data_IF_432550439738
#
_entry.id   IF_432550439738
#
_cell.length_a   1.000
_cell.length_b   1.000
_cell.length_c   1.000
_cell.angle_alpha   90.00
_cell.angle_beta   90.00
_cell.angle_gamma   90.00
#
_symmetry.space_group_name_H-M   'P 1'
#
loop_
_entity.id
_entity.type
_entity.pdbx_description
1 polymer ?
#
# COMPACT_ATOMS: atom_id res chain seq x y z
N UNK A 1 12.25 -3.14 -35.04
CA UNK A 1 11.75 -3.18 -33.19
C UNK A 1 10.55 -2.70 -32.66
N UNK A 2 10.01 -3.03 -32.37
CA UNK A 2 8.75 -2.28 -31.63
C UNK A 2 9.88 -1.72 -30.28
N UNK A 3 9.46 -0.44 -30.06
CA UNK A 3 9.86 0.18 -28.82
C UNK A 3 9.56 -0.31 -27.53
N UNK A 4 10.29 -0.43 -26.20
CA UNK A 4 9.52 -0.96 -24.88
C UNK A 4 8.33 -0.51 -24.70
N UNK A 5 8.57 0.47 -24.93
CA UNK A 5 7.16 1.30 -24.39
C UNK A 5 6.02 1.04 -24.98
N UNK A 6 6.23 0.56 -26.31
CA UNK A 6 4.57 0.31 -27.05
C UNK A 6 4.25 -1.25 -26.95
N UNK A 7 5.59 -2.10 -26.54
CA UNK A 7 4.97 -3.41 -25.78
C UNK A 7 4.53 -3.60 -24.90
N UNK A 8 5.17 -2.35 -23.68
CA UNK A 8 4.47 -2.55 -22.87
C UNK A 8 2.77 -1.52 -22.93
N UNK A 9 2.23 -0.85 -23.55
CA UNK A 9 1.26 -0.22 -24.04
C UNK A 9 0.38 -1.63 -24.71
N UNK A 10 0.64 -2.18 -25.34
CA UNK A 10 -0.13 -3.12 -26.33
C UNK A 10 -0.14 -4.50 -24.80
N UNK A 11 0.37 -4.54 -24.14
CA UNK A 11 0.28 -5.65 -22.90
C UNK A 11 -0.62 -5.18 -21.90
N UNK A 12 -0.91 -3.90 -21.75
CA UNK A 12 -1.98 -3.09 -20.94
C UNK A 12 -2.96 -3.26 -21.74
N UNK A 13 -3.16 -2.75 -22.77
CA UNK A 13 -4.42 -3.06 -23.70
C UNK A 13 -4.66 -4.16 -23.34
N UNK A 14 -4.26 -5.41 -23.59
CA UNK A 14 -4.57 -6.71 -23.65
C UNK A 14 -5.26 -7.60 -22.89
N UNK A 15 -4.35 -6.66 -21.59
CA UNK A 15 -5.00 -7.25 -19.80
C UNK A 15 -6.39 -6.34 -19.68
N UNK A 16 -6.31 -4.83 -20.23
CA UNK A 16 -7.53 -4.94 -19.88
C UNK A 16 -8.70 -5.23 -20.73
N UNK A 17 -8.51 -5.92 -21.73
CA UNK A 17 -9.39 -6.69 -22.20
C UNK A 17 -9.76 -8.02 -21.46
N UNK A 18 -9.10 -8.66 -20.98
CA UNK A 18 -8.71 -9.95 -20.38
C UNK A 18 -9.16 -9.41 -18.96
N UNK A 19 -8.79 -8.62 -18.53
CA UNK A 19 -9.64 -8.45 -16.82
C UNK A 19 -11.18 -8.67 -16.70
N UNK A 20 -11.96 -7.75 -18.35
CA UNK A 20 -12.96 -7.43 -17.85
C UNK A 20 -14.01 -8.75 -19.07
N UNK A 21 -13.25 -9.39 -19.35
CA UNK A 21 -13.72 -10.57 -20.42
C UNK A 21 -14.69 -11.77 -19.70
N UNK A 22 -14.51 -11.49 -17.98
CA UNK A 22 -15.37 -12.85 -17.10
C UNK A 22 -15.33 -12.24 -15.76
N UNK A 23 -16.09 -12.71 -15.03
CA UNK A 23 -16.57 -11.90 -13.27
C UNK A 23 -15.09 -12.44 -12.53
N UNK A 24 -14.37 -13.84 -13.21
CA UNK A 24 -13.09 -14.53 -12.59
C UNK A 24 -12.10 -13.57 -12.53
N UNK A 25 -11.71 -14.10 -13.93
CA UNK A 25 -10.88 -12.63 -14.45
C UNK A 25 -10.60 -11.38 -13.71
N UNK A 26 -11.57 -10.65 -13.31
CA UNK A 26 -11.65 -9.51 -12.51
C UNK A 26 -11.43 -9.44 -11.22
N UNK A 27 -11.95 -10.47 -10.28
CA UNK A 27 -11.94 -11.02 -9.33
C UNK A 27 -10.78 -11.68 -8.92
N UNK A 28 -9.80 -12.17 -10.27
CA UNK A 28 -8.56 -12.43 -9.70
C UNK A 28 -7.17 -11.38 -9.49
N UNK A 29 -7.66 -10.29 -10.95
CA UNK A 29 -7.11 -8.96 -10.86
C UNK A 29 -7.38 -8.00 -9.54
N UNK A 30 -8.55 -8.13 -8.59
CA UNK A 30 -8.75 -7.37 -7.66
C UNK A 30 -7.77 -8.17 -6.46
N UNK A 31 -7.58 -9.36 -6.54
CA UNK A 31 -7.24 -10.46 -5.70
C UNK A 31 -5.57 -10.24 -5.86
N UNK A 32 -4.82 -9.60 -7.08
CA UNK A 32 -3.75 -9.08 -6.72
C UNK A 32 -3.81 -8.18 -6.53
N UNK A 33 -4.50 -7.03 -7.01
CA UNK A 33 -4.31 -5.90 -6.86
C UNK A 33 -4.10 -5.42 -5.17
N UNK A 34 -4.83 -5.85 -4.23
CA UNK A 34 -5.19 -5.49 -3.08
C UNK A 34 -3.81 -5.53 -2.17
N UNK A 35 -2.94 -6.50 -2.57
CA UNK A 35 -1.79 -6.48 -1.88
C UNK A 35 -0.88 -5.21 -1.91
N UNK A 36 -0.78 -4.63 -3.14
CA UNK A 36 -0.26 -3.40 -4.11
C UNK A 36 -1.19 -1.89 -3.78
N UNK A 37 -2.18 -2.10 -2.93
CA UNK A 37 -3.04 -1.19 -3.32
C UNK A 37 -2.67 0.11 -2.77
N UNK A 38 -1.59 0.99 -3.06
CA UNK A 38 -0.54 1.81 -2.83
C UNK A 38 -0.45 2.11 -4.39
N UNK A 39 -0.15 1.49 -5.16
CA UNK A 39 -0.35 1.96 -6.47
C UNK A 39 -1.59 2.01 -7.18
N UNK A 40 -1.51 3.22 -8.38
CA UNK A 40 -2.53 3.55 -9.17
C UNK A 40 -2.99 2.18 -9.66
N UNK A 41 -3.85 2.74 -10.31
CA UNK A 41 -4.69 1.49 -11.29
C UNK A 41 -3.85 0.73 -11.98
N UNK A 42 -3.24 2.00 -12.65
CA UNK A 42 -2.50 1.51 -14.03
C UNK A 42 -1.27 0.83 -14.21
N UNK A 43 -0.49 0.57 -12.73
CA UNK A 43 0.12 0.59 -12.40
C UNK A 43 0.21 -0.81 -11.30
N UNK A 44 -1.29 -1.17 -10.95
CA UNK A 44 -1.55 -2.52 -10.33
C UNK A 44 -1.76 -3.38 -11.12
N UNK A 45 -2.51 -3.34 -12.53
CA UNK A 45 -2.68 -3.75 -13.85
C UNK A 45 -1.64 -4.39 -14.60
N UNK A 46 -0.46 -3.10 -14.84
CA UNK A 46 0.59 -3.92 -15.26
C UNK A 46 1.53 -5.04 -14.68
N UNK A 47 1.32 -4.32 -12.83
CA UNK A 47 1.90 -5.38 -11.87
C UNK A 47 1.18 -7.16 -12.39
N UNK A 48 -0.08 -6.51 -11.96
CA UNK A 48 -1.25 -7.99 -12.23
C UNK A 48 -0.62 -8.90 -13.36
N UNK A 49 0.05 -8.33 -14.59
CA UNK A 49 -0.26 -8.97 -15.81
C UNK A 49 1.24 -9.35 -16.20
N UNK A 50 2.36 -9.27 -15.13
CA UNK A 50 3.72 -9.08 -15.44
C UNK A 50 4.12 -10.16 -14.26
N UNK A 51 3.55 -10.09 -12.96
CA UNK A 51 3.69 -10.36 -11.85
C UNK A 51 2.61 -10.69 -11.00
N UNK A 52 1.16 -12.17 -11.63
CA UNK A 52 0.18 -11.79 -10.36
C UNK A 52 0.19 -12.15 -9.13
N UNK A 53 1.30 -12.85 -8.41
CA UNK A 53 1.92 -13.04 -7.41
C UNK A 53 2.59 -11.76 -6.39
N UNK A 54 3.02 -10.63 -6.91
CA UNK A 54 3.38 -9.87 -6.38
C UNK A 54 3.14 -9.46 -4.76
N UNK A 55 4.34 -8.78 -4.25
CA UNK A 55 3.25 -8.79 -2.31
C UNK A 55 4.02 -7.46 -2.23
N UNK A 56 5.08 -7.08 -2.53
CA UNK A 56 5.79 -5.49 -1.86
C UNK A 56 6.48 -4.82 -3.35
N UNK A 57 5.74 -3.90 -4.26
CA UNK A 57 6.88 -3.83 -4.99
C UNK A 57 7.09 -2.23 -5.11
N UNK A 58 8.57 -2.06 -5.24
CA UNK A 58 9.08 -0.41 -4.90
C UNK A 58 10.13 -0.29 -6.26
N UNK A 59 10.31 0.68 -6.66
CA UNK A 59 11.89 0.90 -7.24
C UNK A 59 12.76 0.20 -6.88
N UNK A 60 14.37 0.14 -7.18
CA UNK A 60 15.60 -0.18 -6.78
C UNK A 60 15.87 0.47 -5.89
N UNK A 61 15.81 2.56 -6.49
CA UNK A 61 16.33 3.12 -5.67
C UNK A 61 15.41 3.89 -4.27
N UNK A 62 14.32 2.83 -4.49
CA UNK A 62 13.47 2.70 -2.90
C UNK A 62 13.92 2.21 -1.91
N UNK A 63 13.75 0.93 -2.45
CA UNK A 63 14.62 -0.35 -1.45
C UNK A 63 16.13 -0.18 -1.66
N UNK A 64 16.60 0.53 -2.22
CA UNK A 64 18.49 0.75 -1.18
C UNK A 64 18.03 1.99 -0.21
N UNK A 65 16.79 2.93 -0.55
CA UNK A 65 17.19 4.24 0.19
C UNK A 65 16.56 3.99 1.16
N UNK A 66 15.19 3.32 1.87
CA UNK A 66 14.36 3.59 2.37
C UNK A 66 14.34 2.06 3.38
N UNK A 67 14.57 1.05 2.89
CA UNK A 67 14.78 -0.19 3.26
C UNK A 67 16.25 -0.70 3.49
N UNK A 68 17.37 -0.19 2.55
CA UNK A 68 18.61 -0.99 2.70
C UNK A 68 18.56 -2.42 1.80
N UNK A 69 17.62 -2.70 1.01
CA UNK A 69 17.37 -3.62 0.59
C UNK A 69 18.02 -3.75 -0.78
N UNK A 70 18.99 -5.22 -1.39
CA UNK A 70 19.43 -4.90 -2.58
C UNK A 70 18.52 -5.65 -4.26
N UNK A 71 18.14 -5.86 -4.92
CA UNK A 71 17.92 -6.35 -6.27
C UNK A 71 18.60 -7.19 -6.38
N UNK A 72 18.08 -8.50 -6.11
CA UNK A 72 19.04 -9.63 -6.88
C UNK A 72 19.96 -9.52 -8.10
N UNK A 73 21.30 -9.85 -8.62
CA UNK A 73 21.76 -9.91 -9.91
C UNK A 73 20.61 -11.15 -11.04
N UNK A 74 20.43 -10.45 -11.94
CA UNK A 74 19.56 -11.21 -12.62
C UNK A 74 17.74 -11.25 -12.26
N UNK A 75 17.32 -10.26 -11.86
CA UNK A 75 15.83 -10.20 -11.02
C UNK A 75 15.14 -9.90 -12.57
N UNK A 76 13.97 -9.42 -12.73
CA UNK A 76 13.60 -8.73 -14.05
C UNK A 76 12.63 -7.58 -13.19
N UNK A 77 13.03 -6.56 -13.75
CA UNK A 77 11.77 -5.72 -13.19
C UNK A 77 10.67 -5.66 -13.69
N UNK A 78 9.49 -5.69 -13.55
CA UNK A 78 7.96 -5.15 -13.70
C UNK A 78 8.03 -3.54 -14.18
N UNK A 79 8.02 -3.87 -15.55
CA UNK A 79 7.76 -2.22 -16.35
C UNK A 79 6.15 -1.68 -16.11
N UNK A 80 6.43 -0.40 -15.65
CA UNK A 80 5.76 0.20 -15.26
C UNK A 80 5.40 2.14 -16.13
N UNK A 81 4.00 2.32 -16.52
CA UNK A 81 4.19 4.04 -17.25
C UNK A 81 4.93 4.55 -15.91
N UNK A 82 5.64 5.42 -16.40
CA UNK A 82 6.47 6.84 -15.82
C UNK A 82 5.56 8.10 -15.56
N UNK A 83 5.33 8.44 -14.36
CA UNK A 83 4.59 9.21 -13.91
C UNK A 83 3.96 10.81 -15.25
N UNK A 84 3.18 11.13 -15.75
CA UNK A 84 2.79 11.63 -16.75
C UNK A 84 3.24 12.82 -17.20
N UNK A 85 3.57 13.81 -15.69
CA UNK A 85 3.71 15.30 -16.23
C UNK A 85 5.46 15.23 -16.80
N UNK A 86 5.70 13.99 -17.24
CA UNK A 86 6.57 14.09 -18.36
C UNK A 86 6.80 14.03 -19.46
N UNK A 87 7.23 15.25 -20.17
CA UNK A 87 6.76 14.95 -21.97
C UNK A 87 7.36 14.03 -22.32
N UNK A 88 7.92 12.93 -22.43
CA UNK A 88 8.61 11.60 -22.71
C UNK A 88 7.48 10.32 -22.29
N UNK A 89 6.90 9.45 -23.00
CA UNK A 89 6.60 8.05 -22.88
C UNK A 89 8.34 7.37 -22.14
N UNK A 90 8.10 7.24 -21.18
CA UNK A 90 8.89 6.86 -20.39
C UNK A 90 7.90 5.34 -19.10
N UNK A 91 9.08 4.42 -19.40
CA UNK A 91 8.90 3.44 -18.04
C UNK A 91 9.97 3.61 -17.17
N UNK A 92 9.21 2.67 -15.91
CA UNK A 92 9.76 2.96 -14.70
C UNK A 92 9.54 1.36 -14.04
N UNK A 93 10.38 0.74 -13.17
CA UNK A 93 10.74 -0.62 -13.07
C UNK A 93 10.68 -0.54 -11.53
N UNK A 94 9.50 -1.72 -11.07
CA UNK A 94 9.97 -2.32 -9.74
C UNK A 94 9.74 -3.50 -10.06
N UNK A 95 10.44 -3.80 -8.27
CA UNK A 95 10.90 -5.19 -8.15
C UNK A 95 10.38 -5.62 -6.82
N UNK A 96 9.84 -6.60 -6.27
CA UNK A 96 8.98 -7.39 -5.89
C UNK A 96 9.85 -7.63 -4.72
N UNK A 97 9.66 -7.37 -3.38
CA UNK A 97 10.53 -8.15 -2.33
C UNK A 97 10.99 -9.69 -2.10
N UNK A 98 10.76 -9.89 -3.17
CA UNK A 98 10.85 -11.46 -3.28
C UNK A 98 12.51 -11.57 -3.95
N UNK A 99 12.16 -10.22 -4.68
CA UNK A 99 13.81 -10.23 -6.17
C UNK A 99 14.44 -9.64 -5.01
N UNK A 100 14.55 -8.90 -3.29
CA UNK A 100 15.45 -8.31 -3.07
C UNK A 100 15.91 -9.22 -1.78
N UNK A 101 17.26 -8.93 -1.52
CA UNK A 101 17.94 -9.89 -0.20
C UNK A 101 18.17 -8.24 0.57
N UNK A 102 18.82 -8.93 1.83
CA UNK A 102 18.81 -8.19 3.27
C UNK A 102 20.35 -7.84 3.10
N UNK A 103 20.74 -6.44 3.84
CA UNK A 103 22.13 -6.04 3.76
C UNK A 103 22.38 -5.51 5.10
N UNK A 104 23.23 -5.72 5.92
CA UNK A 104 23.89 -5.61 7.15
C UNK A 104 22.69 -4.43 7.70
N UNK A 105 22.33 -3.47 7.05
CA UNK A 105 21.70 -2.10 7.53
C UNK A 105 19.96 -2.35 7.01
N UNK A 106 19.72 -3.58 6.61
CA UNK A 106 18.42 -3.78 6.18
C UNK A 106 17.58 -3.37 7.38
N UNK A 107 16.27 -2.39 6.90
CA UNK A 107 15.03 -2.19 7.74
C UNK A 107 13.64 -3.61 7.29
N UNK A 108 13.11 -3.51 8.43
CA UNK A 108 12.05 -4.77 8.15
C UNK A 108 11.06 -3.73 7.48
N UNK A 109 10.49 -4.39 6.49
CA UNK A 109 9.65 -3.76 5.60
C UNK A 109 8.33 -3.98 5.94
N UNK A 110 7.42 -2.79 6.16
CA UNK A 110 6.17 -3.10 6.71
C UNK A 110 5.03 -3.86 6.14
N UNK A 111 5.34 -5.40 5.91
CA UNK A 111 4.14 -5.98 5.49
C UNK A 111 3.38 -6.16 6.47
N UNK A 112 1.96 -5.77 6.88
CA UNK A 112 0.77 -6.20 8.03
C UNK A 112 0.31 -7.22 7.87
N UNK A 113 -0.42 -8.00 8.77
CA UNK A 113 -1.34 -8.96 8.29
C UNK A 113 -2.30 -9.17 9.46
N UNK A 114 -3.71 -9.12 9.31
CA UNK A 114 -4.77 -9.18 9.91
C UNK A 114 -4.68 -10.35 10.85
N UNK A 115 -5.08 -10.23 11.93
CA UNK A 115 -4.85 -10.67 12.80
C UNK A 115 -6.48 -11.02 13.69
N UNK A 116 -6.91 -12.04 14.63
CA UNK A 116 -8.39 -12.23 14.93
C UNK A 116 -8.41 -10.75 16.27
N UNK A 117 -7.38 -10.56 16.94
CA UNK A 117 -7.36 -10.12 17.87
C UNK A 117 -7.22 -8.68 17.60
N UNK A 118 -7.44 -8.07 16.13
CA UNK A 118 -7.32 -7.12 15.77
C UNK A 118 -8.83 -6.59 15.30
N UNK A 119 -9.54 -7.40 14.94
CA UNK A 119 -10.97 -7.24 14.49
C UNK A 119 -11.81 -5.96 14.62
N UNK A 120 -11.83 -5.84 16.14
CA UNK A 120 -12.70 -4.73 16.76
C UNK A 120 -12.19 -3.30 16.44
N UNK A 121 -10.67 -3.54 16.63
CA UNK A 121 -10.24 -2.24 16.29
C UNK A 121 -10.19 -1.97 14.89
N UNK A 122 -10.03 -2.68 13.96
CA UNK A 122 -10.52 -2.70 12.49
C UNK A 122 -11.72 -2.31 12.31
N UNK A 123 -12.93 -2.73 12.69
CA UNK A 123 -14.35 -2.14 12.33
C UNK A 123 -14.43 -0.66 12.90
N UNK A 124 -13.89 -0.58 14.18
CA UNK A 124 -14.23 0.94 14.83
C UNK A 124 -13.32 1.57 13.57
N UNK A 125 -12.13 1.40 12.87
CA UNK A 125 -11.14 2.08 11.80
C UNK A 125 -12.34 2.39 11.00
N UNK A 126 -12.86 1.21 10.41
CA UNK A 126 -13.69 1.53 9.11
C UNK A 126 -14.71 2.17 9.36
N UNK A 127 -15.64 2.36 10.65
CA UNK A 127 -16.75 3.52 10.96
C UNK A 127 -16.48 4.40 10.82
N UNK A 128 -14.97 4.80 11.58
CA UNK A 128 -14.11 6.29 11.95
C UNK A 128 -14.20 6.95 10.52
N UNK A 129 -13.37 6.21 9.32
CA UNK A 129 -13.41 6.13 7.83
C UNK A 129 -14.44 6.49 7.26
N UNK A 130 -15.53 5.97 6.80
CA UNK A 130 -16.63 5.72 6.09
C UNK A 130 -17.84 6.43 7.12
N UNK A 131 -18.18 6.76 8.30
CA UNK A 131 -19.24 6.62 8.57
C UNK A 131 -20.04 5.61 9.79
N UNK A 132 -20.64 5.53 10.08
CA UNK A 132 -21.90 4.70 10.60
C UNK A 132 -22.24 3.69 9.91
N UNK A 133 -21.77 2.32 10.17
CA UNK A 133 -21.74 0.91 9.87
C UNK A 133 -23.11 0.32 10.37
N UNK A 134 -24.02 0.02 9.78
CA UNK A 134 -25.45 -0.73 10.31
C UNK A 134 -25.08 -1.84 10.86
N UNK A 135 -24.44 -3.15 10.02
CA UNK A 135 -24.11 -4.42 10.17
C UNK A 135 -22.87 -4.32 10.94
N UNK A 136 -22.33 -4.72 12.12
CA UNK A 136 -20.82 -5.30 12.68
C UNK A 136 -20.93 -6.45 13.44
N UNK A 137 -21.30 -7.09 13.08
CA UNK A 137 -21.61 -8.77 13.28
C UNK A 137 -20.18 -9.58 13.10
N UNK A 138 -19.77 -9.45 12.00
CA UNK A 138 -18.30 -9.58 11.45
C UNK A 138 -17.60 -9.06 10.48
N UNK A 139 -16.09 -8.90 10.56
CA UNK A 139 -15.50 -8.25 10.17
C UNK A 139 -15.78 -7.99 8.56
N UNK A 140 -16.43 -8.85 7.95
CA UNK A 140 -17.19 -9.08 6.68
C UNK A 140 -18.21 -8.09 6.49
N UNK A 141 -19.24 -8.23 7.45
CA UNK A 141 -20.37 -7.18 7.17
C UNK A 141 -19.55 -5.82 7.30
N UNK A 142 -19.10 -5.73 8.22
CA UNK A 142 -18.62 -4.56 8.11
C UNK A 142 -17.84 -3.93 7.35
N UNK A 143 -16.38 -4.75 6.75
CA UNK A 143 -16.52 -4.47 5.21
C UNK A 143 -17.33 -3.81 4.34
N UNK A 144 -18.34 -4.56 3.96
CA UNK A 144 -19.34 -4.74 2.94
C UNK A 144 -20.17 -3.44 3.36
N UNK A 145 -20.52 -2.98 4.74
CA UNK A 145 -20.86 -1.67 5.26
C UNK A 145 -20.26 -0.59 4.63
N UNK A 146 -19.19 -0.74 5.30
CA UNK A 146 -18.01 0.40 4.57
C UNK A 146 -17.82 0.97 3.26
N UNK A 147 -17.51 -0.15 2.29
CA UNK A 147 -17.48 -0.34 0.94
C UNK A 147 -18.64 0.46 0.91
N UNK A 148 -20.27 -0.33 1.21
CA UNK A 148 -21.38 0.61 0.81
C UNK A 148 -21.04 2.54 1.01
N UNK A 149 -21.17 2.71 2.26
CA UNK A 149 -20.47 4.40 2.66
C UNK A 149 -19.81 4.71 1.80
N UNK A 150 -18.26 3.45 0.89
CA UNK A 150 -17.63 4.81 0.45
C UNK A 150 -17.50 5.08 -0.67
N UNK A 151 -18.30 3.50 -1.39
CA UNK A 151 -18.61 4.50 -2.29
C UNK A 151 -20.19 5.46 -2.80
N UNK A 152 -20.99 5.52 -1.65
CA UNK A 152 -21.92 6.66 -2.13
C UNK A 152 -21.31 7.89 -1.75
N UNK A 153 -20.35 8.04 -1.14
CA UNK A 153 -19.79 9.36 -1.26
C UNK A 153 -18.31 9.12 -2.03
N UNK A 154 -18.25 8.60 -2.90
CA UNK A 154 -16.83 8.87 -3.17
C UNK A 154 -17.30 8.91 -4.78
N UNK A 155 -18.36 7.80 -5.34
CA UNK A 155 -18.66 7.37 -6.81
C UNK A 155 -19.10 8.78 -7.93
N UNK A 156 -19.94 9.90 -7.16
CA UNK A 156 -20.52 10.96 -7.47
C UNK A 156 -19.34 11.70 -8.51
N UNK A 157 -17.98 11.49 -7.70
CA UNK A 157 -16.50 12.26 -8.49
C UNK A 157 -16.28 11.69 -9.87
N UNK A 158 -16.18 10.38 -9.95
CA UNK A 158 -15.96 9.54 -10.83
C UNK A 158 -17.00 9.27 -11.98
N UNK A 159 -18.06 9.52 -11.73
CA UNK A 159 -19.26 9.23 -12.55
C UNK A 159 -19.16 10.38 -13.86
N UNK A 160 -18.51 11.66 -13.92
CA UNK A 160 -18.64 12.30 -15.16
C UNK A 160 -17.43 11.87 -15.96
N UNK A 161 -16.58 11.38 -15.21
CA UNK A 161 -15.17 10.78 -16.04
C UNK A 161 -16.19 9.72 -17.37
N UNK A 162 -16.80 8.74 -16.47
CA UNK A 162 -17.41 7.21 -16.81
C UNK A 162 -18.05 7.77 -18.01
N UNK A 163 -19.24 8.71 -17.66
CA UNK A 163 -20.13 9.34 -18.79
C UNK A 163 -19.41 9.94 -19.90
N UNK A 164 -18.48 10.65 -19.95
CA UNK A 164 -17.34 10.75 -20.88
C UNK A 164 -16.37 9.73 -21.70
N UNK A 165 -16.43 8.41 -21.07
CA UNK A 165 -15.81 7.59 -21.41
C UNK A 165 -16.94 6.72 -22.25
N UNK A 166 -18.09 6.67 -22.18
CA UNK A 166 -19.01 5.56 -23.12
C UNK A 166 -19.74 5.68 -24.12
N UNK A 167 -18.51 6.37 -25.05
CA UNK A 167 -18.61 6.40 -26.77
C UNK A 167 -17.75 5.09 -26.87
N UNK A 168 -18.79 3.99 -27.69
CA UNK A 168 -17.82 3.36 -28.36
C UNK A 168 -18.37 2.25 -27.93
N UNK A 169 -18.73 2.06 -26.45
CA UNK A 169 -18.65 1.17 -25.41
C UNK A 169 -20.09 0.55 -25.33
N UNK A 170 -20.25 -0.31 -24.31
CA UNK A 170 -21.79 -1.28 -24.02
C UNK A 170 -22.56 -0.40 -23.53
N UNK A 171 -22.35 1.14 -22.80
CA UNK A 171 -22.57 1.46 -22.52
C UNK A 171 -23.41 3.02 -23.59
N UNK A 172 -23.02 3.25 -24.73
CA UNK A 172 -23.22 4.13 -25.51
C UNK A 172 -24.48 4.75 -25.47
N UNK A 173 -25.64 3.46 -25.47
CA UNK A 173 -27.00 3.95 -25.71
C UNK A 173 -27.67 3.29 -24.53
N UNK A 174 -27.12 3.44 -23.12
CA UNK A 174 -27.78 3.22 -21.93
C UNK A 174 -27.92 4.39 -21.81
N UNK A 175 -29.09 4.68 -20.70
CA UNK A 175 -29.59 5.65 -19.83
C UNK A 175 -28.82 5.68 -18.37
N UNK A 176 -28.62 6.87 -17.96
CA UNK A 176 -27.62 7.63 -17.04
C UNK A 176 -27.94 6.89 -16.15
N UNK A 177 -29.09 6.47 -15.56
CA UNK A 177 -29.49 6.04 -14.27
C UNK A 177 -28.77 4.82 -14.01
N UNK A 178 -28.89 4.27 -15.14
CA UNK A 178 -28.76 2.70 -15.34
C UNK A 178 -27.58 2.41 -15.07
N UNK A 179 -26.46 3.30 -16.07
CA UNK A 179 -25.23 3.20 -15.94
C UNK A 179 -24.67 3.34 -14.89
N UNK A 180 -25.01 4.67 -13.99
CA UNK A 180 -24.89 5.18 -12.72
C UNK A 180 -25.17 3.78 -11.66
N UNK A 181 -25.60 2.56 -11.48
CA UNK A 181 -26.81 1.95 -11.06
C UNK A 181 -25.59 0.96 -11.01
N UNK A 182 -25.37 0.48 -12.61
CA UNK A 182 -24.54 -0.25 -12.23
C UNK A 182 -22.89 0.00 -12.15
N UNK A 183 -22.56 1.00 -12.08
CA UNK A 183 -21.60 1.35 -11.93
C UNK A 183 -21.16 1.44 -10.55
N UNK A 184 -22.29 1.97 -9.58
CA UNK A 184 -21.99 2.06 -8.04
C UNK A 184 -21.51 0.49 -7.82
N UNK A 185 -22.88 -0.50 -8.22
CA UNK A 185 -22.61 -1.81 -8.02
C UNK A 185 -21.41 -2.39 -7.87
N UNK A 186 -21.16 -2.65 -8.93
CA UNK A 186 -19.44 -2.71 -9.69
C UNK A 186 -18.60 -2.42 -8.72
N UNK A 187 -18.29 -1.25 -8.14
CA UNK A 187 -16.93 -0.49 -7.35
C UNK A 187 -17.42 -1.00 -6.17
N UNK A 188 -18.93 -0.84 -5.86
CA UNK A 188 -18.71 -1.37 -4.11
C UNK A 188 -17.96 -2.95 -3.91
N UNK A 189 -18.85 -3.79 -4.43
CA UNK A 189 -18.01 -4.62 -4.65
C UNK A 189 -16.63 -5.72 -4.89
N UNK A 190 -16.58 -4.68 -5.81
CA UNK A 190 -14.77 -4.53 -6.24
C UNK A 190 -14.44 -4.31 -5.10
N UNK A 191 -14.61 -3.34 -4.47
CA UNK A 191 -14.02 -2.53 -3.04
C UNK A 191 -14.31 -3.10 -2.11
N UNK A 192 -14.90 -3.61 -1.63
CA UNK A 192 -15.53 -4.75 -0.66
C UNK A 192 -14.39 -5.63 -1.00
N UNK A 193 -14.60 -6.64 -2.03
CA UNK A 193 -13.93 -7.75 -2.77
C UNK A 193 -12.04 -7.69 -1.94
N UNK A 194 -11.89 -6.26 -3.04
CA UNK A 194 -10.64 -5.61 -2.65
C UNK A 194 -9.77 -6.04 -0.79
N UNK A 195 -10.83 -5.38 -0.29
CA UNK A 195 -10.58 -4.68 1.25
C UNK A 195 -10.64 -6.45 2.25
N UNK A 196 -11.66 -7.68 1.58
CA UNK A 196 -11.67 -8.75 2.27
C UNK A 196 -10.20 -9.52 1.72
N UNK A 197 -9.97 -9.61 0.45
CA UNK A 197 -8.87 -10.26 -0.06
C UNK A 197 -7.69 -9.71 0.78
N UNK A 198 -7.32 -8.44 1.09
CA UNK A 198 -6.22 -7.44 1.65
C UNK A 198 -6.27 -8.52 3.08
N UNK A 199 -7.07 -8.33 3.89
CA UNK A 199 -7.26 -8.94 5.71
C UNK A 199 -7.53 -10.28 5.16
N UNK A 200 -7.25 -10.92 4.39
CA UNK A 200 -7.72 -12.56 4.60
C UNK A 200 -8.89 -13.06 4.74
N UNK A 201 -10.13 -12.26 4.66
CA UNK A 201 -11.45 -12.92 4.90
C UNK A 201 -12.00 -13.78 3.91
N UNK A 202 -12.38 -14.56 4.01
CA UNK A 202 -13.05 -15.61 3.18
C UNK A 202 -14.20 -14.89 2.70
N UNK A 203 -13.17 -14.96 0.93
CA UNK A 203 -14.74 -13.98 -0.14
C UNK A 203 -15.77 -15.22 -0.77
N UNK A 204 -15.39 -16.19 -0.72
CA UNK A 204 -16.54 -16.83 -1.26
C UNK A 204 -18.06 -17.27 -0.66
N UNK A 205 -17.63 -16.82 0.67
CA UNK A 205 -19.16 -16.96 1.36
C UNK A 205 -19.76 -15.28 1.12
N UNK A 206 -19.60 -14.53 0.45
CA UNK A 206 -20.06 -12.98 0.32
C UNK A 206 -19.91 -12.75 -0.36
N UNK A 207 -19.52 -12.99 -2.15
CA UNK A 207 -19.77 -12.74 -3.24
C UNK A 207 -19.78 -14.18 -3.56
N UNK A 208 -20.87 -13.87 -5.33
CA UNK A 208 -21.11 -14.91 -6.37
C UNK A 208 -20.28 -14.11 -7.52
N UNK A 209 -20.12 -15.14 -8.57
CA UNK A 209 -19.81 -14.73 -9.69
C UNK A 209 -20.83 -13.46 -10.32
N UNK A 210 -22.00 -13.77 -10.17
CA UNK A 210 -23.00 -12.73 -10.59
C UNK A 210 -22.83 -11.29 -9.90
N UNK A 211 -22.66 -11.04 -9.07
CA UNK A 211 -22.11 -10.03 -8.21
C UNK A 211 -21.41 -9.16 -9.24
N UNK A 212 -20.53 -9.80 -10.13
CA UNK A 212 -18.98 -8.98 -10.93
C UNK A 212 -19.97 -9.15 -12.52
N UNK A 213 -20.78 -9.92 -12.54
CA UNK A 213 -21.44 -9.79 -14.14
C UNK A 213 -21.59 -8.90 -15.11
N UNK A 214 -21.48 -8.07 -14.51
CA UNK A 214 -21.97 -6.52 -15.12
C UNK A 214 -20.21 -5.67 -15.40
N UNK A 215 -18.93 -6.20 -15.21
CA UNK A 215 -17.87 -5.96 -15.15
C UNK A 215 -17.78 -6.11 -16.34
N UNK A 216 -18.45 -7.07 -17.58
CA UNK A 216 -17.87 -7.00 -18.82
C UNK A 216 -18.91 -5.91 -19.84
N UNK A 217 -19.26 -4.81 -19.39
CA UNK A 217 -20.31 -3.75 -19.59
C UNK A 217 -19.11 -3.04 -20.09
N UNK A 218 -17.83 -3.11 -19.13
CA UNK A 218 -16.56 -1.84 -18.82
C UNK A 218 -15.67 -1.83 -20.17
N UNK A 219 -16.10 -2.49 -21.46
CA UNK A 219 -15.17 -3.19 -22.51
C UNK A 219 -14.37 -2.05 -23.70
N UNK A 220 -14.37 -1.42 -23.04
CA UNK A 220 -13.27 0.00 -23.49
C UNK A 220 -12.37 0.29 -22.49
N UNK A 221 -11.30 0.50 -22.76
CA UNK A 221 -10.07 1.03 -22.18
C UNK A 221 -10.05 2.02 -21.46
N UNK A 222 -11.40 3.53 -22.08
CA UNK A 222 -11.46 4.55 -20.94
C UNK A 222 -12.87 3.72 -20.28
N UNK A 223 -13.48 3.49 -20.33
CA UNK A 223 -14.35 2.67 -19.08
C UNK A 223 -14.03 1.74 -18.15
N UNK A 224 -13.19 1.34 -18.24
CA UNK A 224 -12.18 0.08 -17.50
C UNK A 224 -11.60 0.97 -16.93
N UNK A 225 -11.02 2.16 -17.20
CA UNK A 225 -9.70 2.97 -16.51
C UNK A 225 -11.00 3.90 -15.21
N UNK A 226 -12.16 4.04 -15.83
CA UNK A 226 -13.00 5.05 -14.79
C UNK A 226 -13.53 4.04 -13.87
N UNK A 227 -13.77 2.69 -13.97
CA UNK A 227 -14.03 1.41 -13.06
C UNK A 227 -12.99 0.92 -12.33
N UNK A 228 -11.73 0.68 -12.58
CA UNK A 228 -10.21 0.82 -11.94
C UNK A 228 -9.86 1.69 -10.76
N UNK A 229 -9.93 3.29 -11.67
CA UNK A 229 -9.00 4.54 -10.52
C UNK A 229 -10.50 4.23 -9.81
N UNK A 230 -11.66 4.57 -9.59
CA UNK A 230 -12.65 4.50 -8.55
C UNK A 230 -12.56 3.05 -7.44
N UNK A 231 -12.10 2.13 -7.89
CA UNK A 231 -11.95 1.07 -6.70
C UNK A 231 -11.02 1.00 -6.27
N UNK A 232 -9.89 1.63 -7.32
CA UNK A 232 -8.64 1.50 -6.30
C UNK A 232 -8.06 2.52 -5.39
N UNK A 233 -8.67 3.82 -5.72
CA UNK A 233 -8.61 4.73 -4.65
C UNK A 233 -9.57 4.57 -3.40
N UNK A 234 -10.82 4.32 -3.55
CA UNK A 234 -11.60 3.94 -3.08
C UNK A 234 -11.13 2.77 -1.47
N UNK A 235 -10.72 1.63 -2.40
CA UNK A 235 -10.25 0.61 -1.89
C UNK A 235 -8.75 0.78 -0.87
N UNK A 236 -7.74 2.02 -1.65
CA UNK A 236 -6.99 2.19 -0.86
C UNK A 236 -6.86 3.47 0.35
N UNK A 237 -8.09 4.04 0.61
CA UNK A 237 -8.38 4.54 1.92
C UNK A 237 -8.38 4.05 3.07
N UNK A 238 -9.54 3.00 3.07
CA UNK A 238 -9.58 2.21 3.61
C UNK A 238 -8.64 1.03 4.20
N UNK A 239 -7.96 0.30 3.37
CA UNK A 239 -6.95 -0.06 3.78
C UNK A 239 -5.60 0.24 3.96
N UNK A 240 -5.42 2.04 3.76
CA UNK A 240 -4.60 3.05 4.49
C UNK A 240 -4.63 3.08 5.73
N UNK A 241 -5.75 3.54 6.35
CA UNK A 241 -6.28 3.48 7.78
C UNK A 241 -6.16 2.01 8.52
N UNK A 242 -6.83 1.25 7.82
CA UNK A 242 -6.52 -0.39 8.48
C UNK A 242 -5.20 -0.55 8.61
N UNK A 243 -3.91 -0.20 7.52
CA UNK A 243 -2.92 -0.70 7.65
C UNK A 243 -2.09 0.50 9.13
N UNK A 244 -2.88 1.51 9.21
CA UNK A 244 -2.12 2.69 10.20
C UNK A 244 -2.35 1.70 11.54
N UNK A 245 -3.96 1.40 12.01
CA UNK A 245 -4.50 0.74 12.99
C UNK A 245 -3.50 -0.92 13.25
N UNK A 246 -3.68 -1.41 12.33
CA UNK A 246 -2.70 -2.27 12.80
C UNK A 246 -1.12 -2.40 12.92
N UNK A 247 -0.69 -1.01 12.36
CA UNK A 247 0.95 -0.83 12.65
C UNK A 247 0.72 -0.61 13.98
N UNK A 248 -0.18 0.24 14.31
CA UNK A 248 0.22 0.51 15.84
C UNK A 248 -0.03 -0.46 16.99
N UNK A 249 -1.18 -1.37 17.04
CA UNK A 249 -0.99 -2.66 17.62
C UNK A 249 -0.18 -3.36 17.41
N UNK A 250 0.59 -4.08 16.69
CA UNK A 250 1.76 -4.41 16.51
C UNK A 250 2.91 -3.55 17.16
N UNK A 251 3.22 -2.31 17.38
CA UNK A 251 4.05 -1.51 18.16
C UNK A 251 3.49 -2.04 19.77
N UNK A 252 2.67 -1.32 20.08
CA UNK A 252 1.89 -1.66 21.51
C UNK A 252 2.09 -3.17 21.77
N UNK A 253 1.94 -3.92 21.06
CA UNK A 253 2.44 -5.55 21.34
C UNK A 253 3.88 -5.86 21.82
N UNK A 254 4.63 -5.26 21.09
CA UNK A 254 6.19 -5.39 21.11
C UNK A 254 6.29 -4.58 22.46
N UNK A 255 5.51 -3.73 22.65
CA UNK A 255 6.38 -2.99 24.04
C UNK A 255 6.15 -3.79 24.95
N UNK A 256 4.38 -3.79 25.42
CA UNK A 256 4.03 -4.78 26.33
C UNK A 256 5.19 -6.08 26.58
N UNK A 257 5.08 -7.08 25.39
CA UNK A 257 6.19 -8.48 25.44
C UNK A 257 7.48 -7.85 25.62
N UNK A 258 7.83 -6.41 25.46
CA UNK A 258 9.38 -6.26 26.32
C UNK A 258 9.13 -5.69 27.51
N UNK A 259 8.38 -5.03 27.83
CA UNK A 259 8.21 -5.04 29.51
C UNK A 259 8.03 -6.16 29.82
N UNK A 260 7.21 -7.28 29.45
CA UNK A 260 7.00 -7.98 30.46
C UNK A 260 8.30 -9.19 30.76
N UNK A 261 9.05 -9.12 29.53
CA UNK A 261 10.55 -9.77 29.30
C UNK A 261 11.42 -9.20 30.42
N UNK A 262 11.23 -7.67 30.22
CA UNK A 262 12.04 -6.63 31.21
C UNK A 262 11.95 -7.40 32.66
N UNK A 263 10.35 -7.18 33.48
CA UNK A 263 10.08 -7.43 34.82
C UNK A 263 10.70 -9.49 34.94
N UNK A 264 10.60 -9.92 33.91
CA UNK A 264 11.08 -11.52 33.99
C UNK A 264 12.00 -11.92 34.33
N UNK A 265 13.21 -11.12 33.56
CA UNK A 265 14.61 -10.88 33.78
C UNK A 265 15.08 -10.12 35.05
N UNK A 266 14.09 -9.15 35.67
CA UNK A 266 14.85 -8.44 37.09
C UNK A 266 14.23 -9.34 38.13
N UNK A 267 12.95 -10.12 38.05
CA UNK A 267 12.56 -11.34 39.47
C UNK A 267 13.66 -12.26 38.81
N UNK A 268 14.05 -13.04 37.77
CA UNK A 268 15.59 -13.69 37.78
C UNK A 268 16.63 -13.51 38.45
N UNK A 269 17.02 -12.35 38.28
CA UNK A 269 18.34 -11.48 38.60
C UNK A 269 17.79 -11.20 40.18
N UNK A 270 17.37 -11.18 40.52
CA UNK A 270 17.15 -10.99 42.11
C UNK A 270 16.84 -12.02 43.01
N UNK A 271 16.26 -13.22 42.12
CA UNK A 271 16.41 -14.54 42.89
C UNK A 271 17.96 -14.76 42.89
N UNK A 272 18.09 -14.64 41.95
CA UNK A 272 20.06 -15.01 41.63
C UNK A 272 21.04 -14.50 42.82
N UNK A 273 20.18 -13.10 43.07
CA UNK A 273 21.11 -11.93 44.26
C UNK A 273 20.87 -12.14 45.19
N UNK A 274 19.70 -13.18 45.47
CA UNK A 274 19.18 -13.13 47.21
C UNK A 274 19.82 -14.58 47.48
N UNK A 275 20.09 -15.54 46.33
CA UNK A 275 20.56 -17.01 46.48
C UNK A 275 22.14 -16.55 46.68
N UNK A 276 22.87 -15.76 46.46
CA UNK A 276 24.33 -15.36 46.65
C UNK A 276 24.34 -14.68 47.80
N UNK A 277 23.64 -13.78 47.92
CA UNK A 277 23.75 -13.17 49.52
C UNK A 277 23.54 -14.60 50.96
N UNK A 278 22.88 -15.19 50.88
CA UNK A 278 23.19 -16.87 51.34
C UNK A 278 24.09 -17.54 51.32
N UNK A 279 25.34 -17.18 50.59
CA UNK A 279 26.27 -18.03 50.51
C UNK A 279 27.31 -16.88 50.52
N UNK A 280 27.55 -15.60 51.37
CA UNK A 280 28.70 -14.67 51.83
C UNK A 280 29.02 -14.50 52.81
N UNK A 281 27.98 -15.09 53.66
CA UNK A 281 28.45 -15.02 54.83
C UNK A 281 29.28 -15.88 56.10
N UNK A 282 29.71 -17.17 55.29
CA UNK A 282 30.63 -17.81 55.52
C UNK A 282 32.43 -17.21 54.56
N UNK A 283 32.93 -16.45 54.74
CA UNK A 283 34.56 -16.46 54.38
C UNK A 283 35.00 -14.68 54.95
N UNK A 284 34.87 -14.13 56.24
CA UNK A 284 35.96 -13.64 56.83
C UNK A 284 37.54 -13.51 56.07
N UNK A 285 37.73 -12.44 55.80
CA UNK A 285 39.65 -12.41 55.71
C UNK A 285 40.27 -11.85 54.71
N UNK A 286 41.04 -10.60 55.00
CA UNK A 286 41.91 -10.37 54.18
C UNK A 286 42.40 -9.32 53.12
N UNK A 287 41.79 -7.72 53.21
CA UNK A 287 43.05 -7.15 53.08
C UNK A 287 43.81 -6.50 51.87
N UNK A 288 43.81 -5.39 51.28
CA UNK A 288 44.67 -4.58 50.28
C UNK A 288 44.39 -3.76 48.89
N UNK A 289 44.57 -2.70 49.25
CA UNK A 289 44.28 -1.28 48.63
C UNK A 289 45.80 -1.64 47.53
N UNK A 290 44.95 -0.83 45.82
CA UNK A 290 46.29 -0.27 45.20
C UNK A 290 45.42 0.33 44.01
N UNK A 291 45.45 1.93 44.12
CA UNK A 291 45.63 2.94 43.53
C UNK A 291 45.58 2.96 42.27
N UNK A 292 44.80 3.75 41.45
CA UNK A 292 45.00 4.48 40.37
C UNK A 292 46.37 5.09 39.47
N UNK A 293 46.26 5.43 38.53
CA UNK A 293 45.16 6.82 38.24
C UNK A 293 45.33 7.45 36.54
N UNK A 294 44.45 7.91 36.32
CA UNK A 294 44.26 9.20 35.34
C UNK A 294 44.88 9.53 34.03
N UNK A 295 44.21 9.49 33.20
CA UNK A 295 45.08 10.71 32.21
C UNK A 295 44.14 10.72 30.79
N UNK A 296 42.90 11.82 30.58
CA UNK A 296 43.24 13.11 30.35
C UNK A 296 43.71 13.74 28.34
N UNK A 297 42.54 14.42 27.85
CA UNK A 297 42.66 15.28 26.76
C UNK A 297 42.55 14.69 25.47
N UNK A 298 42.12 15.12 24.60
CA UNK A 298 40.91 16.57 24.20
C UNK A 298 41.15 17.02 23.13
N UNK A 299 39.69 17.42 22.31
CA UNK A 299 39.77 18.40 21.63
C UNK A 299 39.76 18.56 19.72
N UNK A 300 39.28 19.26 19.28
CA UNK A 300 39.41 19.76 17.89
C UNK A 300 38.40 19.83 16.72
N UNK A 301 37.57 20.62 17.19
CA UNK A 301 36.69 21.62 16.01
C UNK A 301 37.27 21.26 14.47
N UNK A 302 36.58 21.37 13.17
CA UNK A 302 36.40 22.65 12.71
C UNK A 302 35.32 22.37 11.59
N UNK A 303 34.78 23.56 11.18
CA UNK A 303 33.54 23.76 10.45
C UNK A 303 34.14 24.28 9.33
N UNK A 304 32.95 23.96 8.05
CA UNK A 304 32.79 24.74 6.41
C UNK A 304 31.96 24.65 6.29
N UNK A 305 31.05 25.63 5.69
CA UNK A 305 30.24 26.19 4.88
C UNK A 305 30.55 27.00 3.68
N UNK A 306 29.92 26.69 2.85
CA UNK A 306 29.91 28.14 1.50
C UNK A 306 28.42 27.53 0.69
N UNK A 307 27.05 28.13 0.84
CA UNK A 307 27.18 28.83 -0.51
C UNK A 307 26.74 28.44 -1.31
N UNK A 308 25.04 27.99 -1.79
CA UNK A 308 24.67 29.73 -2.77
C UNK A 308 24.90 29.60 -4.29
N UNK A 309 23.84 29.37 -5.33
CA UNK A 309 23.65 30.56 -6.37
C UNK A 309 22.46 29.87 -7.15
N UNK A 310 21.52 31.00 -7.07
CA UNK A 310 20.57 31.19 -8.51
C UNK A 310 20.67 31.31 -9.87
N UNK A 311 19.90 31.44 -10.36
CA UNK A 311 19.20 31.85 -11.73
C UNK A 311 18.23 31.28 -12.79
N UNK A 312 17.55 31.40 -12.80
CA UNK A 312 16.45 32.40 -13.59
C UNK A 312 16.30 32.18 -15.00
N UNK A 313 14.58 31.72 -15.45
CA UNK A 313 13.87 32.71 -16.23
C UNK A 313 14.75 31.93 -17.76
N UNK A 314 13.22 31.38 -18.48
CA UNK A 314 12.27 31.76 -19.08
C UNK A 314 11.10 31.35 -20.02
N UNK A 315 10.19 32.10 -20.71
CA UNK A 315 8.52 31.62 -20.76
C UNK A 315 9.12 31.30 -22.53
N UNK A 316 8.15 30.53 -22.81
CA UNK A 316 7.87 30.10 -24.35
C UNK A 316 6.64 29.17 -24.57
N UNK A 317 5.11 30.06 -24.76
CA UNK A 317 4.27 29.34 -25.17
C UNK A 317 3.88 28.63 -26.37
N UNK A 318 3.33 27.52 -26.77
CA UNK A 318 2.94 26.95 -27.79
C UNK A 318 1.76 26.09 -27.34
N UNK A 319 0.28 25.94 -27.66
CA UNK A 319 -0.67 25.40 -27.35
C UNK A 319 -1.02 24.69 -28.40
N UNK A 320 -1.53 22.92 -28.46
CA UNK A 320 -1.84 22.08 -29.19
C UNK A 320 -2.84 21.06 -27.57
N UNK A 321 -3.75 20.81 -28.39
CA UNK A 321 -4.73 20.12 -27.34
C UNK A 321 -4.32 18.73 -27.12
N UNK A 322 -4.21 18.11 -26.18
CA UNK A 322 -3.50 17.36 -25.32
C UNK A 322 -4.81 16.54 -24.88
N UNK A 323 -5.08 15.35 -24.76
CA UNK A 323 -6.77 14.57 -24.02
C UNK A 323 -6.78 14.81 -22.73
N UNK A 324 -7.88 15.12 -21.75
CA UNK A 324 -7.73 15.43 -20.43
C UNK A 324 -6.88 15.10 -19.41
N UNK A 325 -6.12 15.71 -18.81
CA UNK A 325 -6.05 14.88 -18.02
C UNK A 325 -6.30 14.96 -16.51
N UNK A 326 -6.42 13.81 -15.43
CA UNK A 326 -7.30 13.00 -14.68
C UNK A 326 -6.37 13.79 -13.69
N UNK A 327 -6.12 14.95 -13.14
CA UNK A 327 -6.36 15.77 -12.01
C UNK A 327 -7.11 15.41 -10.86
N UNK A 328 -7.29 14.47 -9.89
CA UNK A 328 -8.19 14.11 -9.04
C UNK A 328 -6.90 15.08 -8.07
N UNK A 329 -7.40 15.83 -7.14
CA UNK A 329 -7.08 16.46 -6.26
C UNK A 329 -6.63 15.22 -5.00
N UNK A 330 -5.26 15.02 -5.04
CA UNK A 330 -4.64 14.75 -3.84
C UNK A 330 -4.23 15.60 -2.96
N UNK A 331 -4.86 16.03 -2.11
CA UNK A 331 -5.01 16.66 -0.94
C UNK A 331 -3.44 16.69 -0.80
N UNK A 332 -2.21 17.11 -0.76
CA UNK A 332 -0.73 16.51 -0.24
C UNK A 332 -0.62 16.83 1.09
N UNK A 333 -1.02 15.97 1.88
CA UNK A 333 -0.30 15.58 2.89
C UNK A 333 0.84 14.78 2.89
N UNK A 334 1.92 15.48 3.20
CA UNK A 334 3.37 15.21 3.32
C UNK A 334 3.70 13.92 3.39
N UNK A 335 4.17 13.41 2.32
CA UNK A 335 5.27 11.93 2.35
C UNK A 335 6.45 12.00 3.79
N UNK A 336 6.01 12.20 5.09
CA UNK A 336 7.27 12.01 5.77
C UNK A 336 6.25 11.17 6.77
N UNK A 337 5.69 9.86 6.75
CA UNK A 337 5.05 8.58 7.77
C UNK A 337 5.63 7.64 7.03
N UNK A 338 6.51 6.80 6.91
CA UNK A 338 6.96 5.54 6.95
C UNK A 338 7.82 5.06 7.96
#
# INVERSE_FOLDING_TARGET
MARKYDLISELYNRTCKTVVSNPQNWQAFLASACRNYKLRYDEQLLVYAQRPDATAVLEIEQWNKIFGRWVNRGARGIAVFADENRSRQRLTHYFDISDTHESRYSRTVPIWDMRQEYEADVIETLESTFGEIENKSSLAEAIMGAARNAAEDNIPDYLQDLYYATEGSSFEEVEEDIVAFIYKNVVTNSVAYMMMSRLGVDTDGYFELDDFRDVTNFNTQETLNALGFATSDIAEMGLTEISKTITALNRQNRIIVGQDRNEYNKVENNDERSLDNERTDLHDGGRLQLSEPETSTAAGSDAGQVRSDEERVSEGTSQSPLPVSYTHLRAHETRHDL
#
